data_IF_799593367950
#
_entry.id   IF_799593367950
#
_cell.length_a   1.000
_cell.length_b   1.000
_cell.length_c   1.000
_cell.angle_alpha   90.00
_cell.angle_beta   90.00
_cell.angle_gamma   90.00
#
_symmetry.space_group_name_H-M   'P 1'
#
loop_
_entity.id
_entity.type
_entity.pdbx_description
1 polymer ?
#
# COMPACT_ATOMS: atom_id res chain seq x y z
N UNK A 1 -29.63 41.94 -10.99
CA UNK A 1 -28.22 41.44 -10.31
C UNK A 1 -28.65 39.92 -10.92
N UNK A 2 -28.27 39.23 -11.72
CA UNK A 2 -28.53 37.73 -12.19
C UNK A 2 -27.06 37.05 -11.40
N UNK A 3 -27.22 36.32 -10.56
CA UNK A 3 -26.04 35.51 -9.80
C UNK A 3 -26.03 34.04 -10.95
N UNK A 4 -25.12 34.47 -11.57
CA UNK A 4 -24.54 33.33 -12.33
C UNK A 4 -24.58 31.88 -11.58
N UNK A 5 -25.18 30.97 -11.13
CA UNK A 5 -24.12 30.02 -10.88
C UNK A 5 -23.28 29.08 -11.28
N UNK A 6 -22.34 28.97 -11.10
CA UNK A 6 -21.38 28.23 -11.74
C UNK A 6 -21.66 26.27 -12.04
N UNK A 7 -21.93 25.95 -13.00
CA UNK A 7 -22.79 24.64 -13.39
C UNK A 7 -21.85 23.64 -13.46
N UNK A 8 -21.07 23.67 -12.43
CA UNK A 8 -19.83 22.78 -12.16
C UNK A 8 -19.98 21.93 -10.50
N UNK A 9 -20.65 22.00 -10.06
CA UNK A 9 -20.86 22.13 -8.38
C UNK A 9 -22.25 21.42 -8.53
N UNK A 10 -21.93 20.08 -8.96
CA UNK A 10 -23.40 19.32 -8.40
C UNK A 10 -23.50 18.90 -7.10
N UNK A 11 -24.26 19.56 -6.71
CA UNK A 11 -24.63 19.10 -4.89
C UNK A 11 -23.83 17.65 -4.21
N UNK A 12 -23.00 17.99 -3.97
CA UNK A 12 -22.37 16.46 -2.86
C UNK A 12 -23.51 16.00 -2.43
N UNK A 13 -24.07 15.16 -2.02
CA UNK A 13 -24.58 14.33 -1.18
C UNK A 13 -24.32 13.52 0.06
N UNK A 14 -23.79 14.55 0.74
CA UNK A 14 -23.10 14.15 1.88
C UNK A 14 -24.40 13.12 2.81
N UNK A 15 -24.37 12.06 3.23
CA UNK A 15 -24.92 11.66 4.17
C UNK A 15 -24.78 11.61 5.79
N UNK A 16 -23.28 11.86 5.67
CA UNK A 16 -22.88 11.17 6.78
C UNK A 16 -21.72 12.67 7.04
N UNK A 17 -21.49 12.92 8.47
CA UNK A 17 -20.46 13.57 9.39
C UNK A 17 -20.22 13.36 10.33
N UNK A 18 -19.06 13.27 10.68
CA UNK A 18 -19.02 12.93 12.16
C UNK A 18 -17.29 13.40 12.73
N UNK A 19 -17.38 14.15 13.67
CA UNK A 19 -15.88 14.70 13.54
C UNK A 19 -15.67 13.76 14.99
N UNK A 20 -14.45 13.39 15.49
CA UNK A 20 -13.71 12.43 16.02
C UNK A 20 -13.19 13.15 17.72
N UNK A 21 -13.90 13.02 18.66
CA UNK A 21 -13.93 13.18 19.46
C UNK A 21 -13.25 12.24 20.47
N UNK A 22 -12.49 12.50 21.77
CA UNK A 22 -12.01 11.93 22.81
C UNK A 22 -13.18 12.11 23.88
N UNK A 23 -13.37 11.06 24.10
CA UNK A 23 -14.36 10.23 25.15
C UNK A 23 -14.66 10.83 26.21
N UNK A 24 -13.14 11.24 26.90
CA UNK A 24 -13.29 11.44 28.08
C UNK A 24 -13.38 13.25 28.17
N UNK A 25 -12.95 14.18 27.28
CA UNK A 25 -12.21 15.60 27.40
C UNK A 25 -13.42 16.05 26.65
N UNK A 26 -13.81 15.33 25.51
CA UNK A 26 -15.04 15.77 24.48
C UNK A 26 -14.34 16.69 23.82
N UNK A 27 -12.92 16.80 23.53
CA UNK A 27 -12.32 18.04 22.94
C UNK A 27 -12.03 16.75 21.03
N UNK A 28 -12.10 17.83 19.97
CA UNK A 28 -11.60 17.24 18.56
C UNK A 28 -10.54 16.29 19.03
N UNK A 29 -10.29 15.05 18.32
CA UNK A 29 -8.93 14.68 17.71
C UNK A 29 -8.27 15.35 16.78
N UNK A 30 -8.89 16.06 15.96
CA UNK A 30 -8.17 16.57 14.93
C UNK A 30 -8.50 15.56 13.90
N UNK A 31 -9.74 15.11 13.76
CA UNK A 31 -9.98 14.62 12.49
C UNK A 31 -11.65 13.63 12.67
N UNK A 32 -12.26 14.37 11.35
CA UNK A 32 -13.38 13.27 11.12
C UNK A 32 -13.53 12.32 9.70
N UNK A 33 -15.02 11.73 10.02
CA UNK A 33 -15.39 10.93 8.61
C UNK A 33 -16.46 11.85 7.99
N UNK A 34 -16.78 11.66 6.37
CA UNK A 34 -17.74 12.56 5.73
C UNK A 34 -17.76 10.92 5.07
N UNK A 35 -19.40 11.23 4.94
CA UNK A 35 -19.72 9.72 3.62
C UNK A 35 -20.89 10.30 3.07
N UNK A 36 -20.41 9.60 1.67
CA UNK A 36 -21.08 10.54 0.21
C UNK A 36 -22.06 9.13 0.53
N UNK A 37 -23.06 9.07 -0.35
CA UNK A 37 -24.01 8.66 -1.22
C UNK A 37 -23.20 7.63 -2.59
N UNK A 38 -22.62 8.29 -3.01
CA UNK A 38 -21.93 7.59 -4.02
C UNK A 38 -20.44 7.26 -4.30
N UNK A 39 -19.93 6.74 -4.89
CA UNK A 39 -18.11 6.27 -4.60
C UNK A 39 -17.89 7.23 -5.63
N UNK A 40 -18.95 7.92 -6.70
CA UNK A 40 -18.22 9.04 -7.68
C UNK A 40 -17.76 10.42 -7.20
N UNK A 41 -18.97 10.49 -5.67
CA UNK A 41 -18.69 11.40 -5.43
C UNK A 41 -17.20 11.88 -4.63
N UNK A 42 -17.01 10.66 -3.96
CA UNK A 42 -15.61 10.45 -2.80
C UNK A 42 -14.03 10.81 -4.32
N UNK A 43 -14.36 10.37 -5.61
CA UNK A 43 -13.61 11.03 -6.33
C UNK A 43 -13.78 12.09 -6.50
N UNK A 44 -15.08 12.99 -6.93
CA UNK A 44 -14.59 14.20 -7.51
C UNK A 44 -14.22 14.97 -5.82
N UNK A 45 -14.43 14.47 -4.79
CA UNK A 45 -14.22 15.42 -3.85
C UNK A 45 -12.49 14.78 -3.36
N UNK A 46 -11.90 13.73 -3.72
CA UNK A 46 -10.63 13.88 -3.84
C UNK A 46 -9.76 14.53 -4.88
N UNK A 47 -10.24 14.24 -6.04
CA UNK A 47 -10.02 15.19 -6.97
C UNK A 47 -9.81 16.89 -6.63
N UNK A 48 -10.91 17.54 -6.07
CA UNK A 48 -11.47 18.83 -5.57
C UNK A 48 -9.98 19.26 -4.77
N UNK A 49 -9.22 18.25 -4.06
CA UNK A 49 -8.45 19.06 -3.41
C UNK A 49 -7.17 19.46 -3.63
N UNK A 50 -6.76 21.02 -2.93
CA UNK A 50 -6.69 20.57 -1.62
C UNK A 50 -8.15 21.22 -0.76
N UNK A 51 -8.65 20.81 0.46
CA UNK A 51 -9.97 21.58 0.85
C UNK A 51 -9.62 22.40 1.88
N UNK A 52 -10.59 23.41 2.47
CA UNK A 52 -10.37 24.25 3.14
C UNK A 52 -11.30 23.75 4.30
N UNK A 53 -11.46 23.82 5.66
CA UNK A 53 -12.87 23.47 6.39
C UNK A 53 -12.23 24.27 7.86
N UNK A 54 -13.22 25.51 8.16
CA UNK A 54 -13.10 26.84 9.10
C UNK A 54 -11.65 27.37 8.99
N UNK A 55 -11.29 27.72 7.43
CA UNK A 55 -10.27 28.45 7.29
C UNK A 55 -8.76 27.47 7.70
N UNK A 56 -9.07 26.10 7.55
CA UNK A 56 -7.74 25.06 7.71
C UNK A 56 -7.68 24.59 6.54
N UNK A 57 -6.21 24.12 5.91
CA UNK A 57 -6.05 22.91 5.06
C UNK A 57 -6.28 21.81 5.72
N UNK A 58 -7.23 21.08 5.14
CA UNK A 58 -7.04 19.73 5.61
C UNK A 58 -6.83 18.40 4.79
N UNK A 59 -6.50 17.79 4.74
CA UNK A 59 -5.79 16.18 4.15
C UNK A 59 -6.67 14.98 4.29
N UNK A 60 -8.09 15.46 2.92
CA UNK A 60 -8.81 14.09 2.76
C UNK A 60 -7.83 13.08 2.55
N UNK A 61 -8.32 11.76 2.98
CA UNK A 61 -8.05 10.58 2.87
C UNK A 61 -9.13 9.51 2.84
N UNK A 62 -9.49 8.35 1.83
CA UNK A 62 -10.08 7.38 1.78
C UNK A 62 -10.23 6.50 2.88
N UNK A 63 -11.70 6.86 3.65
CA UNK A 63 -11.38 5.57 5.08
C UNK A 63 -11.48 4.08 4.42
N UNK A 64 -10.33 3.57 5.43
CA UNK A 64 -10.33 2.05 5.37
C UNK A 64 -11.31 1.43 6.02
N UNK A 65 -11.91 0.38 5.42
CA UNK A 65 -12.44 -0.49 6.64
C UNK A 65 -11.94 -1.02 7.48
N UNK A 66 -13.04 -1.39 8.49
CA UNK A 66 -12.64 -1.85 9.73
C UNK A 66 -12.13 -3.40 9.80
N UNK A 67 -12.32 -4.16 8.98
CA UNK A 67 -11.22 -5.49 8.41
C UNK A 67 -10.44 -5.27 7.73
N UNK A 68 -10.01 -4.04 7.08
CA UNK A 68 -9.05 -3.99 6.44
C UNK A 68 -8.05 -3.29 7.39
N UNK A 69 -8.75 -2.53 8.29
CA UNK A 69 -7.68 -1.47 9.50
C UNK A 69 -6.33 -2.01 10.22
N UNK A 70 -6.85 -3.37 10.63
CA UNK A 70 -6.27 -4.42 10.92
C UNK A 70 -4.87 -5.16 9.70
N UNK A 71 -4.73 -4.68 8.65
CA UNK A 71 -3.99 -5.29 7.74
C UNK A 71 -2.15 -4.31 7.97
N UNK A 72 -1.23 -4.95 8.02
CA UNK A 72 -0.03 -4.01 7.95
C UNK A 72 -0.06 -3.05 6.93
N UNK A 73 0.21 -1.65 7.43
CA UNK A 73 0.27 -0.75 6.37
C UNK A 73 -1.00 -0.16 5.91
N UNK A 74 -2.15 -0.48 5.83
CA UNK A 74 -3.61 -0.47 6.08
C UNK A 74 -3.75 1.35 5.74
N UNK A 75 -2.87 2.39 7.29
CA UNK A 75 -3.45 3.33 6.96
C UNK A 75 -2.06 4.37 6.32
N UNK A 76 -0.90 3.58 6.00
CA UNK A 76 0.50 4.42 5.69
C UNK A 76 -0.35 4.92 4.30
N UNK A 77 0.25 6.25 3.87
CA UNK A 77 0.17 6.87 2.86
C UNK A 77 1.43 6.38 1.82
N UNK A 78 1.30 5.56 0.37
CA UNK A 78 2.01 5.57 -0.47
C UNK A 78 1.45 5.42 -2.01
N UNK A 79 2.29 5.53 -2.41
CA UNK A 79 2.41 6.04 -4.35
C UNK A 79 2.33 4.92 -4.73
N UNK A 80 3.10 3.31 -4.61
CA UNK A 80 3.62 2.72 -4.79
C UNK A 80 2.54 1.09 -4.45
N UNK A 81 2.34 0.45 -5.34
CA UNK A 81 1.82 -0.45 -5.02
C UNK A 81 2.51 -2.27 -5.57
N UNK A 82 2.11 -2.89 -5.00
CA UNK A 82 2.67 -4.59 -5.18
C UNK A 82 1.82 -5.20 -6.28
N UNK A 83 2.03 -5.91 -6.93
CA UNK A 83 1.01 -6.47 -7.87
C UNK A 83 1.75 -8.27 -8.21
N UNK A 84 1.00 -9.13 -7.65
CA UNK A 84 1.65 -10.65 -7.29
C UNK A 84 0.62 -11.32 -8.50
N UNK A 85 0.79 -12.61 -8.90
CA UNK A 85 0.23 -13.30 -9.77
C UNK A 85 0.54 -13.40 -11.19
N UNK A 86 1.28 -12.13 -11.68
CA UNK A 86 1.57 -11.87 -12.92
C UNK A 86 2.18 -13.21 -14.14
N UNK A 87 1.39 -13.95 -14.81
CA UNK A 87 2.77 -14.81 -15.59
C UNK A 87 3.33 -14.15 -16.96
N UNK A 88 4.24 -14.57 -17.28
CA UNK A 88 5.15 -14.53 -18.22
C UNK A 88 4.45 -13.75 -19.36
N UNK A 89 3.33 -14.02 -19.96
CA UNK A 89 2.83 -13.41 -20.84
C UNK A 89 2.28 -11.83 -20.55
N UNK A 90 2.19 -11.38 -19.41
CA UNK A 90 2.16 -10.30 -18.93
C UNK A 90 3.28 -9.13 -19.19
N UNK A 91 2.90 -8.09 -20.26
CA UNK A 91 4.07 -7.45 -20.45
C UNK A 91 4.00 -6.05 -19.88
N UNK A 92 4.69 -5.00 -19.31
CA UNK A 92 4.38 -3.83 -19.18
C UNK A 92 3.33 -2.94 -19.83
N UNK A 93 2.81 -3.28 -20.73
CA UNK A 93 1.49 -2.58 -21.26
C UNK A 93 0.41 -2.88 -21.17
N UNK A 94 -0.02 -4.37 -20.65
CA UNK A 94 -0.89 -4.39 -19.94
C UNK A 94 -0.94 -3.99 -18.68
N UNK A 95 -0.29 -3.59 -17.76
CA UNK A 95 -0.27 -3.20 -16.53
C UNK A 95 -0.57 -1.94 -16.69
N UNK A 96 -0.12 -1.08 -17.45
CA UNK A 96 -0.05 0.24 -18.11
C UNK A 96 -1.89 0.65 -18.24
N UNK A 97 -2.26 0.02 -19.78
CA UNK A 97 -3.33 -0.26 -20.04
C UNK A 97 -4.36 -0.02 -18.35
N UNK A 98 -3.95 -1.11 -17.99
CA UNK A 98 -5.10 -1.72 -16.92
C UNK A 98 -4.71 -0.50 -15.87
N UNK A 99 -3.97 -0.31 -15.44
CA UNK A 99 -3.86 0.78 -13.88
C UNK A 99 -4.19 1.99 -14.29
N UNK A 100 -4.15 3.00 -15.85
CA UNK A 100 -4.17 4.10 -15.70
C UNK A 100 -5.64 4.67 -15.87
N UNK A 101 -6.10 3.80 -16.23
CA UNK A 101 -7.65 4.32 -15.55
C UNK A 101 -8.10 4.49 -13.76
N UNK A 102 -7.13 4.28 -13.16
CA UNK A 102 -7.10 4.71 -11.91
C UNK A 102 -6.30 6.03 -11.37
N UNK A 103 -5.05 6.19 -12.42
CA UNK A 103 -4.79 7.22 -12.03
C UNK A 103 -3.08 7.56 -13.01
N UNK A 104 -2.27 8.31 -12.84
CA UNK A 104 -1.78 8.86 -13.60
C UNK A 104 -0.30 7.46 -13.37
N UNK A 105 0.28 7.06 -13.97
CA UNK A 105 1.46 6.16 -13.48
C UNK A 105 2.54 6.77 -13.92
N UNK A 106 3.82 6.55 -12.76
CA UNK A 106 4.87 7.10 -12.79
C UNK A 106 5.80 5.68 -12.98
N UNK A 107 5.82 4.69 -12.56
CA UNK A 107 7.20 4.06 -13.10
C UNK A 107 6.19 2.16 -12.94
N UNK A 108 6.54 1.63 -13.74
CA UNK A 108 6.67 -0.28 -13.71
C UNK A 108 7.57 -0.83 -13.51
N UNK A 109 8.08 -1.24 -12.44
CA UNK A 109 8.92 -2.43 -12.56
C UNK A 109 8.31 -4.05 -12.74
N UNK A 110 8.84 -4.32 -13.09
CA UNK A 110 8.58 -5.86 -13.46
C UNK A 110 9.68 -7.10 -12.98
N UNK A 111 9.76 -7.45 -11.59
CA UNK A 111 10.46 -8.43 -11.26
C UNK A 111 10.95 -9.28 -12.32
N UNK A 112 12.43 -9.48 -12.52
CA UNK A 112 12.90 -10.53 -13.15
C UNK A 112 14.09 -11.46 -12.42
N UNK A 113 14.30 -12.78 -12.40
CA UNK A 113 15.38 -13.51 -12.06
C UNK A 113 16.39 -13.01 -12.36
N UNK A 114 17.85 -12.54 -11.95
CA UNK A 114 18.98 -11.70 -12.45
C UNK A 114 19.41 -12.94 -12.95
N UNK A 115 19.62 -14.27 -12.46
CA UNK A 115 20.60 -15.20 -13.00
C UNK A 115 19.79 -15.76 -14.36
N UNK A 116 18.62 -15.66 -14.78
CA UNK A 116 17.72 -16.77 -15.99
C UNK A 116 16.88 -15.62 -16.40
N UNK A 117 16.83 -14.61 -16.05
CA UNK A 117 15.91 -13.67 -16.86
C UNK A 117 14.48 -13.44 -17.20
N UNK A 118 13.40 -14.50 -16.37
CA UNK A 118 13.00 -15.23 -16.31
C UNK A 118 11.79 -14.28 -15.14
N UNK A 119 10.36 -13.44 -15.64
CA UNK A 119 9.86 -12.87 -14.63
C UNK A 119 9.18 -13.67 -13.69
N UNK A 120 9.56 -13.37 -12.02
CA UNK A 120 9.51 -13.72 -11.03
C UNK A 120 7.72 -13.38 -10.74
N UNK A 121 6.75 -13.37 -11.24
CA UNK A 121 5.06 -13.28 -11.18
C UNK A 121 4.91 -12.10 -10.17
N UNK A 122 5.70 -11.26 -10.43
CA UNK A 122 5.05 -9.58 -9.30
C UNK A 122 5.82 -8.81 -10.04
N UNK A 123 5.21 -7.57 -10.02
CA UNK A 123 5.80 -6.18 -10.43
C UNK A 123 5.17 -4.99 -9.16
N UNK A 124 6.00 -4.10 -9.61
CA UNK A 124 5.64 -3.01 -8.69
C UNK A 124 5.21 -1.69 -9.76
N UNK A 125 4.47 -0.65 -8.94
CA UNK A 125 3.62 0.17 -9.59
C UNK A 125 3.64 1.65 -8.77
N UNK A 126 4.32 2.49 -9.31
CA UNK A 126 4.47 3.72 -8.72
C UNK A 126 3.51 5.02 -9.23
N UNK A 127 2.87 5.46 -8.96
CA UNK A 127 1.73 6.77 -9.32
C UNK A 127 1.96 7.79 -8.97
N UNK A 128 1.67 9.37 -9.59
CA UNK A 128 1.71 10.34 -9.18
C UNK A 128 0.68 10.79 -7.45
N UNK A 129 -0.19 10.18 -7.13
CA UNK A 129 -1.08 10.49 -6.41
C UNK A 129 -1.03 8.86 -5.56
N UNK A 130 -1.42 9.28 -4.07
CA UNK A 130 -1.64 8.15 -3.38
C UNK A 130 -2.79 8.10 -3.00
N UNK A 131 -4.26 9.00 -3.75
CA UNK A 131 -5.33 8.27 -3.31
C UNK A 131 -5.68 6.96 -5.02
N UNK A 132 -4.70 7.55 -5.42
CA UNK A 132 -4.59 6.28 -6.47
C UNK A 132 -4.09 4.83 -5.89
N UNK A 133 -3.04 4.96 -5.26
CA UNK A 133 -3.06 3.30 -4.36
C UNK A 133 -4.60 3.00 -3.65
N UNK A 134 -4.94 4.24 -2.91
CA UNK A 134 -5.82 3.65 -1.95
C UNK A 134 -7.17 3.58 -2.74
N UNK A 135 -7.56 3.89 -3.67
CA UNK A 135 -8.05 2.89 -4.65
C UNK A 135 -8.39 1.88 -4.78
N UNK A 136 -7.36 1.82 -6.06
CA UNK A 136 -6.42 0.09 -6.33
C UNK A 136 -6.94 -0.63 -5.42
N UNK A 137 -6.17 -0.80 -3.96
CA UNK A 137 -6.20 -1.55 -2.90
C UNK A 137 -7.07 -2.07 -2.17
N UNK A 138 -8.26 -0.82 -2.67
CA UNK A 138 -9.78 -1.03 -1.95
C UNK A 138 -9.90 -2.75 -2.42
N UNK A 139 -9.54 -3.03 -3.59
CA UNK A 139 -10.17 -4.46 -4.55
C UNK A 139 -8.70 -4.86 -4.16
N UNK A 140 -9.03 -6.52 -3.77
CA UNK A 140 -7.33 -6.84 -3.09
C UNK A 140 -7.26 -7.44 -4.38
N UNK A 141 -7.88 -8.23 -5.28
CA UNK A 141 -7.69 -8.71 -6.50
C UNK A 141 -8.13 -8.20 -7.59
N UNK A 142 -7.14 -7.97 -8.69
CA UNK A 142 -7.90 -7.34 -10.50
C UNK A 142 -7.21 -8.23 -11.47
N UNK A 143 -7.83 -7.92 -11.86
CA UNK A 143 -8.04 -9.34 -13.52
C UNK A 143 -7.02 -8.20 -14.02
N UNK A 144 -5.73 -9.14 -14.69
CA UNK A 144 -4.94 -8.14 -15.96
C UNK A 144 -4.45 -9.35 -16.37
N UNK A 145 -4.77 -9.23 -17.86
CA UNK A 145 -4.37 -9.92 -19.03
C UNK A 145 -4.91 -11.34 -18.98
N UNK A 146 -6.30 -11.35 -18.28
CA UNK A 146 -7.01 -12.49 -17.85
C UNK A 146 -6.14 -13.59 -16.87
N UNK A 147 -5.75 -12.72 -15.84
CA UNK A 147 -4.58 -13.87 -14.89
C UNK A 147 -5.22 -12.70 -13.44
N UNK A 148 -5.33 -12.99 -12.50
CA UNK A 148 -6.37 -12.82 -11.34
C UNK A 148 -5.08 -12.55 -10.17
N UNK A 149 -4.83 -11.06 -10.35
CA UNK A 149 -3.61 -10.58 -9.51
C UNK A 149 -4.05 -10.00 -8.19
N UNK A 150 -3.04 -10.38 -7.00
CA UNK A 150 -3.39 -9.82 -5.64
C UNK A 150 -2.65 -8.47 -5.63
N UNK A 151 -3.05 -7.26 -5.15
CA UNK A 151 -2.57 -5.85 -4.99
C UNK A 151 -2.94 -5.51 -3.76
N UNK A 152 -1.42 -4.80 -3.57
CA UNK A 152 -1.30 -4.68 -1.81
C UNK A 152 -0.53 -3.15 -1.74
N UNK A 153 -0.33 -2.53 -1.09
CA UNK A 153 0.25 -1.29 -0.80
C UNK A 153 1.73 -1.86 -0.26
N UNK A 154 2.95 -1.27 -1.76
CA UNK A 154 3.99 -1.60 -1.43
C UNK A 154 4.75 -1.04 -0.15
N UNK A 155 5.71 -1.45 0.69
CA UNK A 155 5.68 -0.94 1.94
C UNK A 155 7.34 -0.89 1.66
N UNK A 156 8.13 0.02 2.23
CA UNK A 156 9.21 0.03 2.35
C UNK A 156 9.92 -0.84 3.51
N UNK A 157 11.10 -1.22 3.39
CA UNK A 157 12.09 -2.22 4.14
C UNK A 157 12.06 -1.33 6.13
N UNK A 158 12.05 -0.26 5.58
CA UNK A 158 11.93 0.56 7.17
C UNK A 158 10.76 0.64 7.61
N UNK A 159 9.22 0.72 6.93
CA UNK A 159 8.16 0.35 6.97
C UNK A 159 7.64 -1.00 7.33
N UNK A 160 8.19 -2.02 6.70
CA UNK A 160 8.08 -3.53 7.10
C UNK A 160 9.06 -3.70 8.55
N UNK A 161 9.42 -3.09 8.99
CA UNK A 161 10.31 -3.46 10.13
C UNK A 161 10.08 -2.39 11.24
N UNK A 162 9.10 -1.42 11.19
CA UNK A 162 8.43 -0.96 12.03
C UNK A 162 6.98 -1.41 12.05
N UNK A 163 6.21 -1.81 11.57
CA UNK A 163 4.83 -2.54 11.26
C UNK A 163 5.50 -4.32 12.88
N UNK A 164 6.97 -4.86 11.76
CA UNK A 164 7.11 -5.92 12.50
C UNK A 164 7.80 -5.94 13.83
N UNK A 165 8.34 -5.20 14.12
CA UNK A 165 8.34 -4.69 16.02
C UNK A 165 7.34 -4.48 16.68
N UNK A 166 5.77 -4.34 15.79
CA UNK A 166 4.93 -3.49 16.77
C UNK A 166 4.00 -5.12 17.01
N UNK A 167 4.82 -6.03 16.31
CA UNK A 167 3.98 -7.53 16.35
C UNK A 167 4.45 -8.26 17.58
N UNK A 168 5.06 -8.17 18.03
CA UNK A 168 6.01 -8.38 19.19
C UNK A 168 5.12 -8.45 20.81
N UNK A 169 4.12 -7.90 20.97
CA UNK A 169 3.09 -7.29 22.18
C UNK A 169 2.05 -7.89 22.22
N UNK A 170 1.52 -9.01 21.23
CA UNK A 170 0.16 -9.75 20.99
C UNK A 170 0.09 -11.30 20.38
N UNK A 171 0.48 -11.46 21.36
CA UNK A 171 0.47 -13.28 20.82
C UNK A 171 -1.16 -13.24 20.32
N UNK A 172 -1.15 -14.20 19.27
CA UNK A 172 -1.90 -14.66 18.40
C UNK A 172 -1.40 -15.17 17.29
N UNK A 173 -0.94 -16.62 17.12
CA UNK A 173 -0.76 -17.47 16.13
C UNK A 173 -1.73 -17.51 14.84
N UNK A 174 -0.70 -16.92 14.26
CA UNK A 174 -1.89 -16.71 12.50
C UNK A 174 -0.44 -16.97 11.22
N UNK A 175 0.01 -18.04 11.38
CA UNK A 175 1.05 -18.42 9.99
C UNK A 175 0.88 -18.12 8.69
N UNK A 176 0.87 -16.44 8.43
CA UNK A 176 1.06 -16.32 7.30
C UNK A 176 2.47 -16.60 6.46
N UNK A 177 2.91 -17.35 6.16
CA UNK A 177 4.03 -17.57 5.73
C UNK A 177 3.93 -17.89 3.68
N UNK A 178 3.68 -15.82 3.52
CA UNK A 178 4.64 -16.21 2.08
C UNK A 178 5.60 -16.46 2.30
N UNK A 179 6.04 -17.47 1.41
CA UNK A 179 7.40 -17.76 1.47
C UNK A 179 8.44 -16.77 0.66
N UNK A 180 9.18 -15.95 1.86
CA UNK A 180 9.34 -15.31 1.41
C UNK A 180 11.07 -15.72 0.71
N UNK A 181 10.63 -14.71 -0.25
CA UNK A 181 12.23 -14.90 -0.69
C UNK A 181 13.29 -14.47 0.04
N UNK A 182 14.08 -15.33 0.73
CA UNK A 182 15.61 -14.79 1.04
C UNK A 182 16.48 -14.13 0.09
N UNK A 183 16.40 -12.42 0.56
CA UNK A 183 17.26 -11.50 -0.06
C UNK A 183 18.61 -11.52 0.29
N UNK A 184 19.46 -12.12 1.15
CA UNK A 184 20.65 -12.24 1.69
C UNK A 184 21.76 -12.48 1.01
N UNK A 185 22.54 -10.94 0.18
CA UNK A 185 23.24 -11.37 -0.23
C UNK A 185 24.35 -10.85 0.76
N UNK A 186 25.30 -11.35 1.18
CA UNK A 186 25.90 -11.02 2.71
C UNK A 186 26.92 -12.52 2.66
N UNK A 187 28.08 -12.50 1.36
CA UNK A 187 29.30 -12.62 1.80
C UNK A 187 30.04 -12.71 2.89
N UNK A 188 30.34 -13.85 4.20
CA UNK A 188 31.14 -13.84 5.24
C UNK A 188 32.03 -14.66 4.39
N UNK A 189 33.30 -14.24 4.52
CA UNK A 189 34.25 -14.95 4.46
C UNK A 189 34.82 -15.39 6.10
N UNK A 190 34.61 -16.56 6.54
CA UNK A 190 35.00 -16.99 7.83
C UNK A 190 36.13 -17.60 7.45
N UNK A 191 37.30 -17.38 7.72
CA UNK A 191 38.17 -17.52 7.85
C UNK A 191 38.47 -18.97 8.21
N UNK A 192 39.18 -20.38 8.09
CA UNK A 192 39.43 -21.52 8.65
C UNK A 192 40.74 -21.28 9.81
N UNK A 193 40.29 -21.64 11.14
CA UNK A 193 41.34 -21.91 12.56
C UNK A 193 41.65 -23.11 11.87
N UNK A 194 43.18 -23.27 11.95
CA UNK A 194 43.87 -24.49 12.27
C UNK A 194 43.62 -24.35 13.80
N UNK A 195 43.76 -25.71 13.83
CA UNK A 195 43.80 -26.46 15.09
C UNK A 195 44.68 -27.39 15.36
N UNK A 196 45.64 -27.42 15.26
CA UNK A 196 47.23 -28.50 15.29
C UNK A 196 46.63 -28.70 16.73
N UNK A 197 46.17 -30.52 16.87
CA UNK A 197 46.19 -31.08 17.92
C UNK A 197 47.53 -32.28 18.08
N UNK A 198 48.21 -32.01 18.85
CA UNK A 198 49.61 -32.62 19.05
C UNK A 198 49.50 -34.12 19.80
N UNK A 199 49.87 -35.11 19.38
CA UNK A 199 49.45 -36.21 20.07
C UNK A 199 50.54 -36.19 21.02
N UNK A 200 50.67 -37.26 21.73
CA UNK A 200 51.06 -37.80 23.13
C UNK A 200 51.51 -39.12 23.36
N UNK A 201 52.32 -39.16 23.81
CA UNK A 201 53.40 -40.44 23.77
C UNK A 201 52.91 -40.96 25.14
N UNK A 202 53.00 -42.63 25.07
CA UNK A 202 52.96 -43.33 26.01
C UNK A 202 53.47 -44.91 25.56
N UNK A 203 54.73 -44.88 26.41
CA UNK A 203 55.33 -46.76 25.99
C UNK A 203 53.90 -48.00 26.32
#
# INVERSE_FOLDING_TARGET
MSSSRDPRSAPSHICKMEVMRDPNTKRSRGFGFVTYAAVNEVDEAMKARPHKVDGRVVEPKRAVSREDSNKPGAHLTVKKIFVGGIKEDTEEYHIREYFEKYGKIECIDIMEERSTGKKRGFCFVSFDDHDTVDKIVAQKFHTINFHNCEVRKALSKQEMSAISTNRGRSGGSGNFMGRGSNYGGGGNFGRGGYGGGRGGYGD
#
